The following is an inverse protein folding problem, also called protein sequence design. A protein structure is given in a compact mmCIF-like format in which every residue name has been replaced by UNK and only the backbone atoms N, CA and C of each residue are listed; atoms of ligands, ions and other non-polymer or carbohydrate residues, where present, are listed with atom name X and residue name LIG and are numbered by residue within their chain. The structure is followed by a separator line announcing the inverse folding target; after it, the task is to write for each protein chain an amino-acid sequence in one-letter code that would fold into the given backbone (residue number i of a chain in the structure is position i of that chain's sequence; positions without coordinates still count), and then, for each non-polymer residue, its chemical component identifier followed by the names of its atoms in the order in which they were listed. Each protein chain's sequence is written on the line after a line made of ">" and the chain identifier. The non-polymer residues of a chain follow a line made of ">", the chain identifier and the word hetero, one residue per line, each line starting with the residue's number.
data_IF_871121280327
#
_entry.id   IF_871121280327
#
_cell.length_a   1.000
_cell.length_b   1.000
_cell.length_c   1.000
_cell.angle_alpha   90.00
_cell.angle_beta   90.00
_cell.angle_gamma   90.00
#
_symmetry.space_group_name_H-M   'P 1'
#
loop_
_entity.id
_entity.type
_entity.pdbx_description
1 polymer ?
#
# COMPACT_ATOMS: atom_id res chain seq x y z
N UNK A 1 13.82 15.43 12.48
CA UNK A 1 14.65 14.48 12.86
C UNK A 1 14.30 13.23 11.75
N UNK A 2 15.64 12.50 11.43
CA UNK A 2 14.92 11.44 11.02
C UNK A 2 14.48 10.00 12.12
N UNK A 3 14.10 8.85 11.73
CA UNK A 3 13.71 7.96 12.31
C UNK A 3 15.49 7.20 13.01
N UNK A 4 16.22 8.19 13.98
CA UNK A 4 17.78 7.46 15.15
C UNK A 4 17.39 5.84 15.64
N UNK A 5 16.09 5.35 15.67
CA UNK A 5 16.07 3.74 15.76
C UNK A 5 15.94 3.69 17.48
N UNK A 6 16.04 5.07 17.90
CA UNK A 6 17.08 4.94 18.86
C UNK A 6 15.78 4.37 20.64
N UNK A 7 14.94 3.86 19.90
CA UNK A 7 13.67 3.24 20.84
C UNK A 7 11.94 4.00 20.85
N UNK A 8 11.08 3.39 20.48
CA UNK A 8 9.40 3.55 20.66
C UNK A 8 9.65 4.72 21.72
N UNK A 9 8.89 6.33 21.85
CA UNK A 9 8.91 6.97 22.79
C UNK A 9 7.60 7.49 22.93
N UNK A 10 7.00 6.79 24.21
CA UNK A 10 5.67 6.97 24.67
C UNK A 10 5.09 8.06 24.60
N UNK A 11 4.13 8.53 23.95
CA UNK A 11 3.78 9.90 23.84
C UNK A 11 2.55 9.83 23.17
N UNK A 12 2.23 11.25 23.29
CA UNK A 12 0.47 11.91 22.53
C UNK A 12 1.25 12.58 21.32
N UNK A 13 0.22 11.62 19.69
CA UNK A 13 0.16 12.13 18.47
C UNK A 13 -0.56 12.97 18.01
N UNK A 14 -0.95 14.29 17.72
CA UNK A 14 -2.00 14.71 16.48
C UNK A 14 -1.67 14.30 15.66
N UNK A 15 -2.62 13.47 14.80
CA UNK A 15 -2.63 12.60 13.69
C UNK A 15 -3.58 13.71 12.58
N UNK A 16 -4.45 14.77 13.05
CA UNK A 16 -5.50 15.41 12.14
C UNK A 16 -5.92 16.96 12.53
N UNK A 17 -5.25 17.78 11.53
CA UNK A 17 -5.60 18.99 12.69
C UNK A 17 -5.50 19.80 11.41
N UNK A 18 -6.62 19.68 10.54
CA UNK A 18 -6.85 20.90 8.87
C UNK A 18 -8.23 21.99 9.04
N UNK A 19 -7.82 23.18 8.56
CA UNK A 19 -8.81 24.14 7.88
C UNK A 19 -9.55 23.39 6.42
N UNK A 20 -10.06 23.52 6.31
CA UNK A 20 -10.99 22.75 5.07
C UNK A 20 -12.02 23.45 4.47
N UNK A 21 -12.37 23.56 3.46
CA UNK A 21 -12.79 24.70 2.15
C UNK A 21 -13.94 23.43 1.65
N UNK A 22 -15.01 23.91 1.20
CA UNK A 22 -16.09 23.28 0.18
C UNK A 22 -17.07 24.14 -0.63
N UNK A 23 -16.60 23.99 -1.96
CA UNK A 23 -17.41 25.11 -2.64
C UNK A 23 -18.26 24.42 -4.06
N UNK A 24 -19.20 23.91 -3.86
CA UNK A 24 -20.11 23.13 -5.54
C UNK A 24 -18.97 22.17 -5.37
N UNK A 25 -18.91 21.49 -6.43
CA UNK A 25 -17.19 20.09 -6.21
C UNK A 25 -16.56 20.39 -5.87
N UNK A 26 -16.12 21.76 -5.88
CA UNK A 26 -14.26 21.67 -5.46
C UNK A 26 -14.06 21.97 -3.69
N UNK A 27 -13.07 21.53 -3.44
CA UNK A 27 -12.71 21.09 -2.20
C UNK A 27 -11.47 21.17 -1.67
N UNK A 28 -10.85 22.18 -1.36
CA UNK A 28 -9.58 22.17 -0.05
C UNK A 28 -9.67 21.66 1.18
N UNK A 29 -8.22 21.25 1.66
CA UNK A 29 -7.57 21.21 2.64
C UNK A 29 -5.93 21.52 3.13
N UNK A 30 -5.83 22.11 4.64
CA UNK A 30 -4.58 21.91 4.88
C UNK A 30 -3.78 22.55 6.16
N UNK A 31 -3.03 22.11 6.39
CA UNK A 31 -2.59 21.90 7.89
C UNK A 31 -1.93 20.43 7.96
N UNK A 32 -2.20 19.51 9.09
CA UNK A 32 -2.35 17.89 9.53
C UNK A 32 -3.11 17.09 9.23
N UNK A 33 -3.33 16.60 7.70
CA UNK A 33 -4.07 15.82 6.71
C UNK A 33 -3.73 14.03 6.33
N UNK A 34 -4.29 13.40 6.47
CA UNK A 34 -3.97 11.89 5.59
C UNK A 34 -4.54 12.43 3.84
N UNK A 35 -3.95 11.83 2.85
CA UNK A 35 -4.63 12.16 1.79
C UNK A 35 -5.38 11.49 1.45
N UNK A 36 -6.73 11.79 0.79
CA UNK A 36 -8.27 11.77 0.04
C UNK A 36 -8.78 11.69 -1.00
N UNK A 37 -7.73 12.14 -2.06
CA UNK A 37 -8.22 12.59 -3.55
C UNK A 37 -7.50 11.03 -4.34
N UNK A 38 -6.97 11.84 -5.50
CA UNK A 38 -6.91 11.03 -6.23
C UNK A 38 -5.01 10.83 -6.20
N UNK A 39 -4.12 10.91 -5.51
CA UNK A 39 -2.88 10.94 -5.14
C UNK A 39 -2.25 9.99 -5.14
N UNK A 40 -1.24 9.51 -5.76
CA UNK A 40 -0.19 8.67 -4.78
C UNK A 40 0.56 9.01 -3.77
N UNK A 41 0.17 9.93 -2.92
CA UNK A 41 0.53 9.92 -1.99
C UNK A 41 -0.38 9.20 -0.75
N UNK A 42 0.04 8.64 -0.10
CA UNK A 42 -0.76 7.55 1.28
C UNK A 42 -0.01 7.48 2.26
N UNK A 43 -0.83 7.65 3.66
CA UNK A 43 -0.94 7.42 4.79
C UNK A 43 0.18 5.71 5.12
N UNK A 44 1.04 5.78 5.88
CA UNK A 44 0.77 3.81 6.16
C UNK A 44 0.14 3.50 6.76
N UNK A 45 0.30 2.14 6.22
CA UNK A 45 -0.81 0.82 6.45
C UNK A 45 -0.80 0.80 8.40
N UNK A 46 -1.42 1.16 9.41
CA UNK A 46 -1.35 0.88 10.72
C UNK A 46 -2.67 0.74 11.25
N UNK A 47 -2.63 0.40 12.73
CA UNK A 47 -4.20 0.75 13.66
C UNK A 47 -4.11 2.29 13.25
N UNK A 48 -3.09 3.43 13.26
CA UNK A 48 -3.50 5.01 13.13
C UNK A 48 -2.66 5.42 11.60
N UNK A 49 -3.26 5.94 11.47
CA UNK A 49 -2.79 6.49 9.95
C UNK A 49 -1.49 7.50 10.31
N UNK A 50 -0.54 7.60 9.34
CA UNK A 50 0.50 8.38 9.19
C UNK A 50 -0.28 10.28 8.96
N UNK A 51 1.06 10.89 8.75
CA UNK A 51 0.22 12.67 9.00
C UNK A 51 1.11 13.00 7.79
N UNK A 52 0.78 13.86 6.90
CA UNK A 52 1.11 15.00 5.78
C UNK A 52 1.38 16.42 6.81
N UNK A 53 2.39 17.00 6.92
CA UNK A 53 2.03 18.73 6.94
C UNK A 53 1.98 19.07 5.47
N UNK A 54 0.55 19.76 4.58
CA UNK A 54 0.64 20.25 3.69
C UNK A 54 -1.01 20.65 3.55
N UNK A 55 -1.19 20.95 2.17
CA UNK A 55 -2.30 20.98 1.50
C UNK A 55 -2.85 20.10 0.38
N UNK A 56 -4.14 19.78 0.06
CA UNK A 56 -4.16 19.34 -0.63
C UNK A 56 -6.04 19.55 -1.39
N UNK A 57 -5.90 19.68 -2.00
CA UNK A 57 -7.51 20.33 -3.39
C UNK A 57 -7.50 19.53 -4.72
N UNK A 58 -9.16 19.69 -4.69
CA UNK A 58 -9.27 18.50 -6.07
C UNK A 58 -11.12 19.30 -6.17
N UNK A 59 -11.68 18.47 -7.35
CA UNK A 59 -12.96 18.77 -7.68
C UNK A 59 -13.69 16.98 -7.68
N UNK A 60 -15.14 16.68 -7.40
CA UNK A 60 -15.55 15.68 -8.06
C UNK A 60 -17.05 16.33 -8.84
N UNK A 61 -16.71 16.26 -10.12
CA UNK A 61 -18.26 16.69 -11.22
C UNK A 61 -18.16 15.10 -11.40
N UNK A 62 -19.66 15.23 -10.97
CA UNK A 62 -20.55 14.10 -11.55
C UNK A 62 -21.59 14.55 -12.90
N UNK A 63 -21.81 13.66 -13.59
CA UNK A 63 -22.22 13.77 -15.00
C UNK A 63 -23.51 13.02 -14.93
N UNK A 64 -23.95 12.74 -14.18
CA UNK A 64 -25.05 11.61 -13.70
C UNK A 64 -24.47 10.25 -14.79
N UNK A 65 -25.75 10.13 -15.48
CA UNK A 65 -25.54 8.58 -16.33
C UNK A 65 -23.93 8.34 -16.81
N UNK A 66 -23.54 9.26 -17.40
CA UNK A 66 -22.07 9.42 -18.37
C UNK A 66 -20.92 9.24 -17.55
N UNK A 67 -21.02 9.21 -16.24
CA UNK A 67 -20.00 9.24 -15.17
C UNK A 67 -19.83 10.07 -14.21
N UNK A 68 -19.00 9.88 -13.21
CA UNK A 68 -18.05 10.76 -12.36
C UNK A 68 -16.41 11.10 -12.57
N UNK A 69 -15.94 12.55 -12.64
CA UNK A 69 -14.52 12.39 -12.55
C UNK A 69 -14.33 13.22 -11.33
N UNK A 70 -13.38 12.13 -10.77
CA UNK A 70 -12.68 13.11 -9.59
C UNK A 70 -10.90 13.20 -9.83
N UNK A 71 -10.54 14.41 -9.60
CA UNK A 71 -9.29 14.74 -8.99
C UNK A 71 -8.74 15.18 -7.95
N UNK A 72 -7.27 15.16 -7.53
CA UNK A 72 -7.12 16.21 -6.72
C UNK A 72 -5.29 16.20 -7.50
N UNK A 73 -4.91 17.36 -6.29
CA UNK A 73 -3.31 18.03 -6.31
C UNK A 73 -3.22 17.60 -4.83
N UNK A 74 -1.83 17.46 -4.22
CA UNK A 74 -1.71 17.40 -3.17
C UNK A 74 -0.03 17.77 -3.25
N UNK A 75 0.11 19.14 -2.19
CA UNK A 75 1.69 19.29 -2.09
C UNK A 75 2.01 19.21 -0.14
N UNK A 76 2.92 18.64 -0.11
CA UNK A 76 3.23 18.14 1.86
C UNK A 76 4.72 18.44 1.66
N UNK A 77 5.71 18.97 2.73
CA UNK A 77 7.16 19.22 2.94
C UNK A 77 7.63 18.49 4.39
N UNK A 78 6.84 17.45 4.97
CA UNK A 78 6.73 16.79 6.02
C UNK A 78 5.85 15.50 6.44
N UNK A 79 6.19 14.52 6.80
CA UNK A 79 5.53 13.74 7.56
C UNK A 79 5.98 12.91 8.61
N UNK A 80 4.52 12.08 9.52
CA UNK A 80 5.00 11.47 10.40
C UNK A 80 4.00 10.23 10.94
N UNK A 81 4.96 9.26 10.39
CA UNK A 81 4.76 7.84 10.46
C UNK A 81 3.78 7.73 11.84
N UNK A 82 2.45 6.67 12.05
CA UNK A 82 1.70 6.54 13.32
C UNK A 82 3.09 5.99 14.34
N UNK A 83 4.06 5.56 14.21
CA UNK A 83 4.37 5.31 15.32
C UNK A 83 5.41 6.56 15.75
N UNK A 84 5.76 7.81 15.37
CA UNK A 84 6.60 8.89 15.69
C UNK A 84 5.39 9.62 16.74
N UNK A 85 6.38 10.89 17.36
CA UNK A 85 5.55 11.54 17.89
C UNK A 85 6.38 13.04 17.16
N UNK A 86 6.85 13.18 16.58
CA UNK A 86 6.93 14.40 15.70
C UNK A 86 7.47 14.76 14.11
N UNK A 87 7.29 15.31 13.67
CA UNK A 87 6.75 15.68 11.83
C UNK A 87 8.31 15.32 11.52
N UNK A 88 8.89 14.47 10.36
CA UNK A 88 10.15 14.36 9.94
C UNK A 88 10.37 15.31 8.65
N UNK A 89 11.46 15.02 8.56
CA UNK A 89 11.96 15.94 6.78
C UNK A 89 11.90 14.96 6.06
N UNK A 90 12.43 15.41 4.92
CA UNK A 90 12.29 13.83 3.63
C UNK A 90 13.81 14.19 3.37
N UNK A 91 14.09 12.89 2.98
CA UNK A 91 15.60 13.11 2.63
C UNK A 91 15.51 11.38 1.40
N UNK A 92 16.61 11.62 0.90
CA UNK A 92 17.56 11.24 0.13
C UNK A 92 17.35 9.72 0.23
N UNK A 93 18.25 8.67 -0.24
CA UNK A 93 18.77 7.76 0.23
C UNK A 93 20.31 7.45 0.99
N UNK A 94 20.70 8.29 0.86
CA UNK A 94 22.08 9.19 1.94
C UNK A 94 21.28 9.57 3.41
N UNK A 95 20.35 9.32 3.56
CA UNK A 95 19.91 10.26 4.77
C UNK A 95 20.34 11.43 5.13
N UNK A 96 20.96 12.05 4.11
CA UNK A 96 21.83 13.77 4.58
C UNK A 96 21.12 14.58 3.84
N UNK A 97 21.08 14.20 2.05
CA UNK A 97 20.55 15.33 1.86
C UNK A 97 18.96 15.00 1.15
N UNK A 98 18.19 16.95 1.35
CA UNK A 98 17.46 16.82 1.84
C UNK A 98 16.54 17.05 0.83
N UNK A 99 14.86 17.22 0.47
CA UNK A 99 13.66 16.79 -0.70
C UNK A 99 13.01 17.79 0.04
N UNK A 100 12.99 18.74 -0.71
CA UNK A 100 11.92 19.76 0.49
C UNK A 100 10.18 19.51 0.20
N UNK A 101 10.04 18.95 -0.96
CA UNK A 101 8.81 18.25 -0.94
C UNK A 101 8.78 17.47 -1.46
N UNK A 102 7.25 16.79 -1.64
CA UNK A 102 6.39 15.94 -1.95
C UNK A 102 5.21 16.08 -2.60
N UNK A 103 5.31 15.81 -4.03
CA UNK A 103 3.22 16.03 -4.62
C UNK A 103 2.87 15.13 -5.41
N UNK A 104 1.71 15.16 -5.73
CA UNK A 104 0.86 14.17 -6.43
C UNK A 104 -0.18 15.01 -7.62
N UNK A 105 -0.53 14.84 -8.61
CA UNK A 105 -1.52 14.91 -8.86
C UNK A 105 -2.33 13.75 -9.78
N UNK A 106 -3.70 13.16 -9.53
CA UNK A 106 -4.32 12.10 -10.05
C UNK A 106 -5.63 12.18 -10.62
N UNK A 107 -6.19 11.40 -11.13
CA UNK A 107 -7.76 11.87 -11.48
C UNK A 107 -7.90 10.31 -11.76
N UNK A 108 -9.37 10.68 -11.99
CA UNK A 108 -10.56 9.15 -11.30
C UNK A 108 -11.39 9.20 -12.30
N UNK A 109 -11.88 8.75 -13.52
CA UNK A 109 -12.95 8.22 -13.99
C UNK A 109 -13.93 6.79 -13.82
N UNK A 110 -14.71 7.30 -13.10
CA UNK A 110 -16.01 6.13 -12.90
C UNK A 110 -17.06 6.35 -13.96
N UNK A 111 -16.93 4.88 -14.72
CA UNK A 111 -17.98 5.14 -15.83
C UNK A 111 -19.11 4.52 -15.31
N UNK A 112 -20.08 4.97 -14.65
CA UNK A 112 -21.57 4.11 -13.93
C UNK A 112 -21.98 3.26 -14.61
N UNK A 113 -22.39 3.60 -15.75
CA UNK A 113 -23.04 2.64 -17.00
C UNK A 113 -22.04 1.12 -17.22
N UNK A 114 -21.12 1.39 -17.12
CA UNK A 114 -20.40 0.32 -17.30
C UNK A 114 -19.82 -0.48 -16.32
N UNK A 115 -19.72 -0.26 -15.19
CA UNK A 115 -19.24 -1.02 -13.97
C UNK A 115 -17.04 -0.58 -14.01
N UNK A 116 -16.99 0.15 -15.00
CA UNK A 116 -15.51 0.78 -15.44
C UNK A 116 -15.01 1.59 -14.65
N UNK A 117 -13.87 1.78 -13.76
CA UNK A 117 -13.12 2.90 -13.18
C UNK A 117 -11.68 2.70 -14.21
N UNK A 118 -11.06 4.22 -14.28
CA UNK A 118 -10.04 4.38 -14.45
C UNK A 118 -9.58 5.62 -13.85
N UNK A 119 -8.29 5.08 -13.63
CA UNK A 119 -7.42 6.05 -12.52
C UNK A 119 -6.40 6.09 -13.19
N UNK A 120 -5.52 7.55 -13.16
CA UNK A 120 -4.12 7.78 -13.10
C UNK A 120 -3.91 8.64 -12.22
N UNK A 121 -2.43 8.79 -11.53
CA UNK A 121 -1.68 9.64 -10.74
C UNK A 121 -0.24 9.80 -11.21
N UNK A 122 0.49 10.87 -11.09
CA UNK A 122 1.79 11.70 -11.21
C UNK A 122 2.04 11.70 -9.94
N UNK A 123 2.96 11.48 -9.09
CA UNK A 123 3.75 12.27 -8.59
C UNK A 123 5.67 12.08 -8.49
N UNK A 124 6.30 13.25 -7.30
CA UNK A 124 7.42 13.73 -7.50
C UNK A 124 8.20 13.86 -6.16
N UNK A 125 8.91 13.13 -5.78
CA UNK A 125 9.98 14.26 -4.78
C UNK A 125 10.66 14.82 -5.03
N UNK A 126 10.60 16.29 -4.84
CA UNK A 126 11.79 17.73 -5.59
C UNK A 126 12.75 16.75 -5.47
N UNK A 127 13.30 16.72 -7.10
CA UNK A 127 14.28 16.34 -7.89
C UNK A 127 15.44 15.22 -7.51
N UNK A 128 14.30 14.32 -6.98
CA UNK A 128 14.94 12.49 -6.57
C UNK A 128 14.48 11.69 -7.48
N UNK A 129 12.93 11.69 -7.38
CA UNK A 129 12.00 10.25 -7.71
C UNK A 129 10.71 10.87 -8.57
N UNK A 130 10.67 10.32 -9.34
CA UNK A 130 9.21 10.30 -10.30
C UNK A 130 8.36 9.18 -9.18
N UNK A 131 7.29 9.44 -9.73
CA UNK A 131 6.46 7.86 -9.77
C UNK A 131 5.17 8.07 -10.58
N UNK A 132 4.54 7.16 -11.04
CA UNK A 132 3.55 6.70 -11.40
C UNK A 132 2.86 5.91 -11.28
N UNK A 133 1.24 6.05 -11.26
CA UNK A 133 0.03 4.94 -11.02
C UNK A 133 -1.07 4.83 -12.08
N UNK A 134 -1.25 3.46 -12.83
CA UNK A 134 -2.47 3.35 -13.15
C UNK A 134 -2.97 2.68 -13.44
N UNK A 135 -4.09 2.48 -13.28
CA UNK A 135 -5.13 1.81 -12.80
C UNK A 135 -6.88 1.67 -13.65
N UNK A 136 -7.42 0.34 -13.85
CA UNK A 136 -8.05 0.00 -14.98
C UNK A 136 -8.67 -1.36 -13.90
N UNK A 137 -10.10 -0.97 -13.35
CA UNK A 137 -10.78 -2.01 -12.82
C UNK A 137 -12.38 -1.95 -13.51
N UNK A 138 -12.64 -3.22 -13.27
CA UNK A 138 -14.37 -3.57 -13.95
C UNK A 138 -14.78 -4.64 -13.40
N UNK A 139 -16.19 -4.49 -13.31
CA UNK A 139 -16.68 -5.23 -12.26
C UNK A 139 -17.80 -5.74 -13.40
N UNK A 140 -18.19 -7.05 -13.30
CA UNK A 140 -19.19 -7.82 -14.29
C UNK A 140 -19.81 -9.13 -13.33
N UNK A 141 -21.04 -9.61 -13.82
CA UNK A 141 -21.17 -10.67 -13.50
C UNK A 141 -20.97 -12.44 -14.22
N UNK A 142 -20.20 -13.13 -13.60
CA UNK A 142 -19.65 -14.37 -13.89
C UNK A 142 -20.59 -15.86 -13.25
N UNK A 143 -21.11 -16.34 -14.12
CA UNK A 143 -22.08 -17.55 -13.30
C UNK A 143 -23.32 -17.11 -11.97
N UNK A 144 -23.75 -15.83 -12.86
CA UNK A 144 -24.77 -15.42 -12.05
C UNK A 144 -24.27 -14.58 -10.51
N UNK A 145 -23.33 -14.83 -10.42
CA UNK A 145 -22.29 -14.03 -9.10
C UNK A 145 -21.37 -12.97 -9.24
N UNK A 146 -21.70 -11.96 -8.60
CA UNK A 146 -20.28 -10.91 -8.83
C UNK A 146 -18.78 -11.37 -9.23
N UNK A 147 -18.38 -10.45 -10.19
CA UNK A 147 -16.96 -10.68 -10.53
C UNK A 147 -16.45 -9.05 -10.33
N UNK A 148 -14.95 -9.15 -10.01
CA UNK A 148 -14.47 -7.84 -9.74
C UNK A 148 -13.21 -8.24 -10.50
N UNK A 149 -12.86 -7.20 -11.30
CA UNK A 149 -10.64 -7.49 -11.63
C UNK A 149 -10.50 -5.85 -11.89
N UNK A 150 -8.96 -5.64 -11.92
CA UNK A 150 -8.27 -5.02 -11.89
C UNK A 150 -7.46 -4.89 -12.43
N UNK A 151 -6.55 -4.39 -13.56
CA UNK A 151 -5.37 -4.35 -14.27
C UNK A 151 -4.11 -3.02 -13.03
N UNK A 152 -3.47 -3.03 -12.73
CA UNK A 152 -2.83 -1.79 -11.83
C UNK A 152 -0.80 -1.69 -12.54
N UNK A 153 -1.09 -0.99 -12.71
CA UNK A 153 0.55 -0.28 -12.45
C UNK A 153 1.06 0.57 -11.96
N UNK A 154 2.59 0.43 -10.88
CA UNK A 154 2.68 1.07 -10.26
C UNK A 154 4.28 1.25 -10.76
N UNK A 155 5.05 2.85 -10.77
CA UNK A 155 5.89 2.87 -11.49
C UNK A 155 7.08 3.99 -10.67
N UNK A 156 8.03 4.06 -10.83
CA UNK A 156 9.01 4.69 -9.95
C UNK A 156 10.28 4.55 -11.30
N UNK A 157 10.79 6.28 -11.30
CA UNK A 157 12.20 6.39 -11.27
C UNK A 157 12.82 7.88 -11.36
N UNK A 158 14.01 7.27 -11.39
CA UNK A 158 14.95 8.26 -10.33
C UNK A 158 15.17 9.62 -11.61
N UNK A 159 15.53 10.89 -10.49
CA UNK A 159 15.72 12.19 -11.17
C UNK A 159 17.42 11.88 -11.53
N UNK A 160 18.16 11.37 -10.87
CA UNK A 160 19.66 11.08 -10.78
C UNK A 160 19.90 10.37 -11.93
N UNK A 161 21.24 10.99 -12.65
CA UNK A 161 21.44 10.22 -14.17
C UNK A 161 22.54 9.84 -13.42
N UNK A 162 23.16 9.65 -12.65
CA UNK A 162 24.66 8.96 -12.60
C UNK A 162 24.34 7.51 -11.37
N UNK A 163 24.34 6.33 -11.52
CA UNK A 163 23.74 5.13 -11.30
C UNK A 163 25.76 4.75 -9.89
N UNK A 164 26.42 5.69 -9.92
CA UNK A 164 27.41 5.53 -8.70
C UNK A 164 27.01 6.42 -8.05
N UNK A 165 26.19 7.38 -8.01
CA UNK A 165 25.87 8.32 -6.49
C UNK A 165 24.68 7.48 -5.56
N UNK A 166 25.35 7.72 -4.60
CA UNK A 166 24.69 7.31 -3.45
C UNK A 166 23.22 6.94 -3.13
N UNK A 167 22.33 8.19 -3.91
CA UNK A 167 20.86 8.47 -3.82
C UNK A 167 20.76 7.94 -5.54
N UNK A 168 20.90 6.99 -6.27
CA UNK A 168 20.64 6.35 -7.08
C UNK A 168 19.97 5.06 -6.91
N UNK A 169 18.60 4.75 -6.78
CA UNK A 169 17.97 3.76 -6.41
C UNK A 169 17.85 2.76 -7.88
N UNK A 170 17.45 3.06 -8.78
CA UNK A 170 16.74 2.15 -9.70
C UNK A 170 17.92 2.43 -11.43
N UNK A 171 17.84 1.32 -11.73
CA UNK A 171 18.46 1.72 -13.35
C UNK A 171 17.60 1.56 -14.01
N UNK A 172 16.63 2.98 -14.56
CA UNK A 172 15.41 3.11 -15.27
C UNK A 172 14.22 3.07 -15.02
N UNK A 173 13.30 2.84 -15.64
CA UNK A 173 12.15 2.48 -14.72
C UNK A 173 11.39 1.36 -14.16
N UNK A 174 11.65 1.29 -12.57
CA UNK A 174 11.30 0.63 -12.20
C UNK A 174 9.53 0.68 -12.26
N UNK A 175 9.20 -0.96 -11.92
CA UNK A 175 7.34 -1.27 -11.78
C UNK A 175 7.21 -2.29 -10.98
N UNK A 176 5.95 -2.36 -10.58
CA UNK A 176 5.33 -3.29 -10.08
C UNK A 176 3.83 -3.09 -10.75
N UNK A 177 3.30 -4.48 -11.15
CA UNK A 177 2.35 -4.27 -11.81
C UNK A 177 1.30 -5.49 -11.13
N UNK A 178 -0.27 -5.51 -11.36
CA UNK A 178 -0.88 -6.59 -10.99
C UNK A 178 -1.96 -6.28 -11.08
N UNK A 179 -1.96 -7.82 -11.29
CA UNK A 179 -3.89 -8.02 -11.42
C UNK A 179 -4.35 -8.84 -10.43
N UNK A 180 -5.72 -8.55 -10.42
CA UNK A 180 -6.82 -8.86 -9.34
C UNK A 180 -8.12 -9.48 -9.82
N UNK A 181 -8.38 -10.85 -8.87
CA UNK A 181 -9.87 -10.76 -9.16
C UNK A 181 -10.48 -11.21 -7.32
N UNK A 182 -12.04 -11.24 -7.61
CA UNK A 182 -12.51 -10.83 -6.60
C UNK A 182 -13.78 -11.60 -6.98
N UNK A 183 -14.21 -12.40 -6.46
CA UNK A 183 -15.68 -13.58 -6.87
C UNK A 183 -16.44 -13.52 -6.12
N UNK A 184 -17.46 -13.31 -5.51
CA UNK A 184 -18.17 -14.01 -4.13
C UNK A 184 -19.25 -14.35 -4.41
N UNK A 185 -19.14 -16.07 -4.21
CA UNK A 185 -20.39 -17.00 -4.13
C UNK A 185 -20.53 -17.55 -3.23
N UNK A 186 -22.27 -17.16 -2.78
CA UNK A 186 -23.07 -17.76 -1.87
C UNK A 186 -22.52 -16.92 -0.52
N UNK A 187 -22.23 -17.75 0.69
CA UNK A 187 -21.22 -16.79 1.63
C UNK A 187 -19.73 -16.71 1.45
N UNK A 188 -18.91 -17.60 -0.05
CA UNK A 188 -17.61 -17.62 -0.16
C UNK A 188 -17.47 -16.04 -0.88
N UNK A 189 -16.07 -15.24 -0.02
CA UNK A 189 -15.19 -14.26 -0.78
C UNK A 189 -14.26 -14.60 -0.99
N UNK A 190 -13.80 -15.20 -2.68
CA UNK A 190 -12.69 -15.53 -3.26
C UNK A 190 -11.61 -14.46 -3.81
N UNK A 191 -10.30 -14.33 -3.14
CA UNK A 191 -9.49 -13.64 -4.08
C UNK A 191 -8.70 -14.48 -4.50
N UNK A 192 -8.09 -13.85 -5.90
CA UNK A 192 -6.83 -14.11 -6.71
C UNK A 192 -6.18 -13.18 -7.28
N UNK A 193 -5.01 -12.79 -6.88
CA UNK A 193 -4.26 -12.20 -7.16
C UNK A 193 -2.55 -11.83 -7.64
N UNK A 194 -2.16 -11.63 -8.36
CA UNK A 194 -0.98 -11.78 -8.91
C UNK A 194 -0.15 -10.39 -8.90
N UNK A 195 1.20 -10.43 -8.91
CA UNK A 195 2.05 -9.68 -9.03
C UNK A 195 3.16 -9.88 -10.25
N UNK A 196 4.10 -9.18 -10.33
CA UNK A 196 5.23 -9.27 -11.16
C UNK A 196 6.75 -7.42 -11.27
N UNK A 197 7.56 -8.05 -10.65
CA UNK A 197 8.37 -6.54 -10.71
C UNK A 197 9.41 -7.03 -11.51
N UNK A 198 10.11 -5.51 -12.12
CA UNK A 198 11.31 -4.88 -12.32
C UNK A 198 11.64 -4.12 -11.04
N UNK A 199 12.58 -4.22 -10.41
CA UNK A 199 13.77 -3.01 -9.86
C UNK A 199 15.09 -3.22 -10.10
N UNK A 200 15.44 -3.13 -11.30
CA UNK A 200 16.92 -3.07 -11.27
C UNK A 200 17.36 -1.85 -10.87
N UNK A 201 18.48 -2.11 -10.31
CA UNK A 201 19.24 -0.66 -9.55
C UNK A 201 19.59 -1.15 -8.25
N UNK A 202 20.64 -0.43 -7.19
CA UNK A 202 20.90 -0.37 -5.91
C UNK A 202 19.94 -0.94 -5.21
N UNK A 203 18.83 -0.57 -5.42
CA UNK A 203 17.86 -1.06 -4.30
C UNK A 203 17.37 -2.35 -4.42
N UNK A 204 17.13 -2.57 -5.62
CA UNK A 204 16.66 -4.65 -6.00
C UNK A 204 15.79 -5.19 -5.28
N UNK A 205 14.29 -3.33 -5.13
CA UNK A 205 13.25 -4.11 -4.82
C UNK A 205 12.10 -2.59 -5.04
N UNK A 206 10.99 -2.86 -5.28
CA UNK A 206 10.27 -2.09 -5.65
C UNK A 206 9.57 -1.38 -4.76
N UNK A 207 9.46 0.14 -4.49
CA UNK A 207 9.12 1.00 -3.73
C UNK A 207 7.87 1.63 -3.95
N UNK A 208 6.99 1.86 -3.64
CA UNK A 208 5.55 2.66 -3.97
C UNK A 208 5.76 3.85 -3.42
N UNK A 209 6.94 4.05 -2.39
CA UNK A 209 7.01 5.20 -1.83
C UNK A 209 7.93 6.09 -2.36
N UNK A 210 7.70 7.60 -2.21
CA UNK A 210 8.65 8.65 -3.15
C UNK A 210 9.75 8.79 -2.17
N UNK A 211 10.00 8.56 -0.82
CA UNK A 211 11.30 8.67 -0.21
C UNK A 211 11.61 6.78 0.19
N UNK A 212 12.83 6.63 0.45
CA UNK A 212 13.14 5.71 0.38
C UNK A 212 13.47 4.53 1.72
N UNK A 213 13.74 5.61 2.80
CA UNK A 213 13.64 5.14 3.93
C UNK A 213 12.32 4.70 4.34
N UNK A 214 12.21 3.71 5.06
CA UNK A 214 10.91 3.38 5.83
C UNK A 214 10.36 4.66 6.96
N UNK A 215 8.79 4.75 7.32
CA UNK A 215 8.59 5.76 7.74
C UNK A 215 8.70 7.00 7.33
N UNK A 216 9.60 7.24 6.39
CA UNK A 216 9.85 8.62 5.97
C UNK A 216 8.51 9.14 5.13
N UNK A 217 8.14 8.74 4.28
CA UNK A 217 6.48 8.91 3.38
C UNK A 217 5.63 7.71 3.21
N UNK A 218 4.78 7.43 2.65
CA UNK A 218 4.11 6.48 2.24
C UNK A 218 3.57 6.84 0.73
N UNK A 219 3.32 5.55 -0.45
CA UNK A 219 2.28 5.87 -1.47
C UNK A 219 1.48 5.40 -1.36
N UNK A 220 0.87 4.64 -2.35
CA UNK A 220 -0.51 4.13 -2.73
C UNK A 220 0.27 2.90 -3.63
N UNK A 221 -0.18 1.64 -2.62
CA UNK A 221 -0.06 0.27 -3.31
C UNK A 221 -1.49 -0.38 -3.28
N UNK A 222 -2.19 -0.78 -3.90
CA UNK A 222 -3.54 -0.88 -3.61
C UNK A 222 -3.57 -2.80 -3.08
N UNK A 223 -2.72 -3.83 -3.47
CA UNK A 223 -2.19 -5.08 -3.39
C UNK A 223 -2.03 -4.72 -2.00
N UNK A 224 -2.89 -5.51 -1.41
CA UNK A 224 -2.26 -6.18 0.50
C UNK A 224 -3.08 -7.74 0.94
N UNK A 225 -1.75 -8.36 1.00
CA UNK A 225 -1.87 -9.81 1.38
C UNK A 225 -1.68 -10.03 2.99
N UNK A 226 -1.64 -9.28 3.66
CA UNK A 226 -1.31 -9.45 5.41
C UNK A 226 -0.24 -10.66 5.43
N UNK A 227 0.68 -11.01 4.66
CA UNK A 227 1.26 -12.35 4.31
C UNK A 227 2.97 -11.74 5.18
N UNK A 228 2.87 -11.33 5.71
CA UNK A 228 4.68 -10.64 6.40
C UNK A 228 5.31 -9.83 5.10
N UNK A 229 5.30 -10.63 3.82
CA UNK A 229 6.50 -9.90 2.98
C UNK A 229 5.66 -9.19 2.21
N UNK A 230 6.34 -8.11 1.32
CA UNK A 230 5.77 -7.21 0.78
C UNK A 230 5.95 -7.76 -1.15
N UNK A 231 6.68 -8.80 -1.24
CA UNK A 231 6.66 -9.68 -2.56
C UNK A 231 7.22 -8.52 -3.38
N UNK A 232 8.00 -7.85 -3.27
CA UNK A 232 8.31 -6.66 -4.30
C UNK A 232 10.20 -6.79 -4.57
N UNK A 233 10.65 -8.05 -4.46
CA UNK A 233 12.04 -8.15 -5.23
C UNK A 233 12.27 -8.29 -6.08
N UNK A 234 13.14 -7.65 -7.16
CA UNK A 234 13.69 -7.42 -8.43
C UNK A 234 13.64 -8.46 -9.04
N UNK A 235 12.60 -9.07 -10.42
CA UNK A 235 12.38 -9.63 -11.13
C UNK A 235 11.04 -10.63 -10.50
N UNK A 236 10.62 -10.63 -8.99
CA UNK A 236 10.14 -11.38 -8.81
C UNK A 236 8.36 -11.20 -9.17
N UNK A 237 7.90 -12.44 -9.33
CA UNK A 237 6.65 -12.63 -9.80
C UNK A 237 6.17 -13.71 -8.06
N UNK A 238 4.54 -13.11 -7.69
CA UNK A 238 4.00 -13.61 -6.63
C UNK A 238 2.26 -13.68 -7.49
N UNK A 239 1.90 -14.87 -6.82
CA UNK A 239 0.68 -15.04 -7.10
C UNK A 239 -0.13 -15.45 -5.41
N UNK A 240 -1.20 -14.90 -5.19
CA UNK A 240 -1.72 -15.12 -3.82
C UNK A 240 -3.09 -15.58 -4.37
N UNK A 241 -3.52 -16.23 -3.75
CA UNK A 241 -4.93 -16.69 -3.31
C UNK A 241 -6.05 -16.94 -1.62
N UNK A 242 -6.65 -16.58 -1.87
CA UNK A 242 -7.39 -16.50 -0.54
C UNK A 242 -8.69 -16.83 -0.61
N UNK A 243 -9.75 -17.10 0.19
CA UNK A 243 -11.20 -16.99 0.58
C UNK A 243 -11.58 -16.82 1.88
N UNK A 244 -12.82 -16.16 2.47
CA UNK A 244 -13.33 -15.91 3.54
C UNK A 244 -14.69 -16.56 3.22
N UNK A 245 -15.27 -17.59 4.55
CA UNK A 245 -16.26 -17.92 4.95
C UNK A 245 -17.39 -17.31 5.61
N UNK A 246 -18.25 -16.61 5.44
CA UNK A 246 -19.01 -16.22 6.09
C UNK A 246 -20.42 -17.67 6.80
N UNK A 247 -19.82 -17.43 8.24
CA UNK A 247 -20.73 -18.75 9.27
C UNK A 247 -21.82 -18.12 9.27
N UNK A 248 -22.50 -17.48 9.12
CA UNK A 248 -24.49 -17.00 9.19
C UNK A 248 -25.19 -18.57 8.75
N UNK A 249 -24.63 -18.99 7.71
CA UNK A 249 -25.62 -20.17 7.40
C UNK A 249 -25.96 -21.23 8.47
N UNK A 250 -24.42 -21.50 9.77
CA UNK A 250 -24.27 -22.29 10.66
C UNK A 250 -25.11 -21.81 11.94
N UNK A 251 -25.95 -20.57 12.15
CA UNK A 251 -26.27 -19.80 13.03
C UNK A 251 -25.43 -19.00 13.69
N UNK A 252 -24.09 -18.97 13.17
CA UNK A 252 -23.26 -17.82 13.33
C UNK A 252 -22.93 -16.63 13.27
N UNK A 253 -24.25 -15.59 13.11
CA UNK A 253 -24.06 -14.33 12.48
C UNK A 253 -22.67 -13.40 13.08
N UNK A 254 -21.89 -12.97 12.13
CA UNK A 254 -20.71 -11.69 12.53
C UNK A 254 -19.88 -13.11 12.43
N UNK A 255 -19.45 -14.14 12.52
CA UNK A 255 -18.57 -14.67 12.43
C UNK A 255 -18.03 -15.36 11.20
N UNK A 256 -16.41 -15.11 10.97
CA UNK A 256 -16.46 -15.85 10.02
C UNK A 256 -14.48 -15.92 9.43
N UNK A 257 -14.22 -17.30 8.81
CA UNK A 257 -13.19 -17.94 9.29
C UNK A 257 -12.23 -17.36 7.65
N UNK A 258 -10.99 -17.61 7.22
CA UNK A 258 -10.62 -17.90 6.00
C UNK A 258 -8.79 -18.55 6.06
N UNK A 259 -8.70 -18.16 5.06
CA UNK A 259 -7.44 -19.02 4.58
C UNK A 259 -6.98 -18.41 3.40
N UNK A 260 -5.63 -18.41 3.46
CA UNK A 260 -4.81 -17.70 1.88
C UNK A 260 -3.58 -18.11 1.90
N UNK A 261 -2.82 -18.34 0.96
CA UNK A 261 -1.54 -18.35 0.00
C UNK A 261 -1.04 -17.91 -0.69
N UNK A 262 -0.01 -17.09 -0.97
CA UNK A 262 1.27 -16.56 -1.55
C UNK A 262 2.11 -17.78 -1.84
N UNK A 263 2.39 -17.36 -3.12
CA UNK A 263 3.75 -18.39 -3.65
C UNK A 263 4.25 -16.94 -4.47
N UNK A 264 5.54 -16.64 -4.10
CA UNK A 264 6.95 -16.13 -5.28
C UNK A 264 7.71 -16.52 -5.48
N UNK A 265 8.45 -16.60 -6.68
CA UNK A 265 9.25 -16.75 -7.12
C UNK A 265 10.52 -15.54 -8.28
N UNK A 266 11.44 -16.40 -8.61
CA UNK A 266 12.08 -15.66 -9.48
C UNK A 266 13.07 -14.45 -9.17
N UNK A 267 13.04 -13.87 -7.68
CA UNK A 267 13.57 -12.87 -7.15
C UNK A 267 14.89 -12.62 -7.22
N UNK A 268 15.48 -11.73 -7.85
CA UNK A 268 16.75 -11.38 -7.96
C UNK A 268 17.32 -10.47 -6.92
N UNK A 269 18.64 -10.43 -6.43
CA UNK A 269 19.01 -9.19 -5.73
C UNK A 269 19.37 -8.44 -6.50
N UNK A 270 19.46 -7.13 -6.20
CA UNK A 270 19.64 -5.74 -6.42
C UNK A 270 21.19 -5.92 -7.63
N UNK A 271 21.20 -5.05 -8.44
CA UNK A 271 22.00 -5.12 -9.70
C UNK A 271 23.35 -4.83 -9.08
N UNK A 272 23.73 -4.67 -8.22
CA UNK A 272 25.28 -3.95 -7.82
C UNK A 272 25.98 -5.48 -7.70
N UNK A 273 26.66 -5.21 -9.12
CA UNK A 273 27.66 -6.22 -9.31
C UNK A 273 28.73 -6.93 -7.78
N UNK A 274 28.45 -6.87 -6.92
CA UNK A 274 29.46 -7.44 -5.55
C UNK A 274 28.30 -8.35 -5.34
N UNK A 275 26.91 -8.86 -5.33
CA UNK A 275 26.16 -9.80 -5.24
C UNK A 275 26.02 -11.04 -6.19
N UNK A 276 25.53 -11.99 -5.87
CA UNK A 276 25.56 -13.16 -7.10
C UNK A 276 24.69 -13.34 -7.54
N UNK A 277 24.74 -12.49 -8.98
CA UNK A 277 23.22 -12.49 -9.80
C UNK A 277 22.95 -13.72 -10.29
N UNK A 278 23.41 -15.24 -10.27
CA UNK A 278 22.85 -15.82 -10.58
C UNK A 278 22.03 -16.78 -9.84
N UNK A 279 21.67 -15.95 -8.30
CA UNK A 279 20.65 -16.31 -7.29
C UNK A 279 19.84 -15.61 -7.55
N UNK A 280 18.52 -16.98 -6.98
CA UNK A 280 17.21 -17.06 -7.05
C UNK A 280 16.10 -17.45 -6.30
N UNK A 281 15.53 -16.19 -5.38
CA UNK A 281 14.99 -16.97 -4.41
C UNK A 281 13.20 -17.11 -4.97
N UNK A 282 12.81 -17.68 -3.73
CA UNK A 282 11.32 -17.95 -3.26
C UNK A 282 10.27 -17.39 -2.27
N UNK A 283 9.71 -16.97 -1.97
CA UNK A 283 8.90 -16.97 -1.04
C UNK A 283 7.40 -17.60 -0.96
N UNK A 284 7.27 -17.77 0.28
CA UNK A 284 5.97 -18.87 0.70
C UNK A 284 5.03 -18.41 1.73
N UNK A 285 3.90 -17.73 1.99
CA UNK A 285 2.97 -17.79 3.22
C UNK A 285 2.13 -18.38 3.42
N UNK A 286 1.04 -18.97 4.09
CA UNK A 286 -0.03 -19.16 4.28
C UNK A 286 -0.11 -18.35 5.63
N UNK A 287 -1.88 -17.98 5.43
CA UNK A 287 -2.75 -17.44 6.66
C UNK A 287 -3.75 -17.99 6.78
N UNK A 288 -4.20 -17.36 8.25
CA UNK A 288 -5.43 -17.92 9.01
C UNK A 288 -6.25 -16.70 9.26
N UNK A 289 -7.45 -16.57 9.08
CA UNK A 289 -8.16 -15.86 9.88
C UNK A 289 -9.20 -16.11 10.34
N UNK A 290 -9.77 -15.42 11.45
CA UNK A 290 -10.75 -15.76 12.32
C UNK A 290 -11.04 -14.33 12.65
N UNK A 291 -13.10 -13.79 12.33
CA UNK A 291 -13.63 -12.99 12.76
C UNK A 291 -14.66 -13.05 13.24
N UNK A 292 -14.74 -12.30 14.28
CA UNK A 292 -15.92 -12.20 14.84
C UNK A 292 -16.57 -10.70 15.20
N UNK A 293 -17.99 -9.99 14.28
CA UNK A 293 -18.09 -8.72 14.95
C UNK A 293 -19.68 -8.83 15.84
N UNK A 294 -19.71 -8.27 17.14
CA UNK A 294 -20.67 -8.37 17.82
C UNK A 294 -22.20 -7.99 17.82
N UNK A 295 -22.97 -8.68 17.29
CA UNK A 295 -24.15 -8.60 16.58
C UNK A 295 -25.15 -7.67 17.50
N UNK A 296 -25.28 -7.58 18.45
CA UNK A 296 -26.23 -6.93 19.65
C UNK A 296 -25.68 -5.97 20.73
N UNK A 297 -26.73 -5.45 21.57
CA UNK A 297 -26.00 -5.04 23.04
C UNK A 297 -24.89 -4.15 22.74
N UNK A 298 -24.75 -3.48 24.21
CA UNK A 298 -24.07 -1.84 24.24
C UNK A 298 -22.78 -2.18 23.65
N UNK A 299 -21.83 -3.10 23.07
CA UNK A 299 -20.47 -3.25 22.24
C UNK A 299 -21.04 -3.79 20.99
N UNK A 300 -22.39 -3.90 20.54
CA UNK A 300 -22.88 -4.09 18.98
C UNK A 300 -21.56 -3.34 18.02
N UNK A 301 -21.20 -3.89 16.89
CA UNK A 301 -20.08 -3.44 16.19
C UNK A 301 -18.65 -3.49 16.42
N UNK A 302 -18.68 -4.34 18.00
CA UNK A 302 -17.10 -4.33 18.50
C UNK A 302 -16.73 -5.85 17.32
N UNK A 303 -15.51 -5.20 16.85
CA UNK A 303 -14.81 -5.82 15.99
C UNK A 303 -13.62 -6.85 16.37
N UNK A 304 -13.81 -8.06 16.70
CA UNK A 304 -12.54 -9.13 16.83
C UNK A 304 -11.60 -9.82 15.84
N UNK A 305 -11.02 -9.87 15.75
CA UNK A 305 -9.88 -10.59 14.62
C UNK A 305 -8.59 -11.20 15.31
N UNK A 306 -8.27 -11.80 14.71
CA UNK A 306 -7.22 -12.87 15.00
C UNK A 306 -6.81 -13.33 13.47
N UNK A 307 -5.79 -13.47 13.17
CA UNK A 307 -4.86 -13.16 12.20
C UNK A 307 -3.26 -13.89 12.76
N UNK A 308 -3.33 -15.36 12.00
CA UNK A 308 -2.00 -15.82 12.10
C UNK A 308 -1.26 -15.96 10.23
N UNK A 309 0.14 -15.63 10.49
CA UNK A 309 0.57 -15.89 9.28
C UNK A 309 1.92 -16.65 9.63
N UNK A 310 2.02 -17.70 8.60
CA UNK A 310 3.33 -18.29 8.31
C UNK A 310 4.36 -17.44 7.28
N UNK A 311 5.28 -17.60 7.15
CA UNK A 311 5.98 -16.76 5.99
C UNK A 311 7.24 -17.83 6.32
N UNK A 312 7.94 -17.87 4.73
CA UNK A 312 9.04 -18.57 4.69
C UNK A 312 9.57 -18.13 3.42
N UNK A 313 11.15 -18.00 2.89
CA UNK A 313 12.19 -17.36 2.77
C UNK A 313 12.36 -18.45 1.53
N UNK A 314 12.91 -20.06 1.79
CA UNK A 314 13.37 -20.86 1.24
C UNK A 314 14.67 -20.63 1.27
N UNK A 315 15.80 -19.82 2.12
CA UNK A 315 16.59 -19.41 1.98
C UNK A 315 17.50 -18.99 2.87
N UNK A 316 19.23 -19.55 3.09
CA UNK A 316 19.60 -19.43 4.41
C UNK A 316 20.58 -17.94 4.03
N UNK A 317 20.09 -16.97 3.36
CA UNK A 317 20.51 -15.90 3.29
C UNK A 317 19.84 -14.68 4.58
N UNK A 318 21.03 -14.11 5.55
CA UNK A 318 20.71 -13.43 6.56
C UNK A 318 19.35 -12.09 5.46
N UNK A 319 18.92 -11.99 7.16
CA UNK A 319 17.76 -10.61 6.49
C UNK A 319 18.27 -9.82 5.97
N UNK A 320 18.08 -9.26 4.85
CA UNK A 320 18.35 -8.15 3.99
C UNK A 320 19.86 -8.18 3.57
N UNK A 321 19.87 -9.10 3.34
CA UNK A 321 21.42 -9.79 2.83
C UNK A 321 21.43 -10.32 1.66
N UNK A 322 23.02 -10.32 0.91
CA UNK A 322 22.91 -11.29 -0.38
C UNK A 322 22.05 -10.12 -1.20
N UNK A 323 21.92 -8.85 -1.25
CA UNK A 323 21.79 -8.00 -2.22
C UNK A 323 20.06 -8.18 -2.31
N UNK A 324 19.33 -8.48 -1.45
CA UNK A 324 18.35 -8.43 -1.17
C UNK A 324 17.49 -7.73 -0.54
N UNK A 325 17.62 -6.22 -0.33
CA UNK A 325 17.35 -5.32 0.61
C UNK A 325 15.72 -4.76 1.10
N UNK A 326 15.01 -6.12 1.10
CA UNK A 326 13.75 -6.00 1.30
C UNK A 326 13.02 -7.13 1.84
N UNK A 327 13.98 -8.16 2.08
CA UNK A 327 13.94 -10.07 2.09
C UNK A 327 14.31 -10.44 3.50
N UNK A 328 13.40 -10.72 4.00
CA UNK A 328 13.97 -11.44 5.86
C UNK A 328 13.92 -12.56 6.12
N UNK A 329 14.31 -13.38 6.81
CA UNK A 329 14.54 -14.40 7.41
C UNK A 329 13.10 -15.28 7.67
N UNK A 330 12.25 -16.17 7.79
CA UNK A 330 11.05 -16.83 8.42
C UNK A 330 10.98 -16.51 9.21
N UNK A 331 9.36 -16.11 9.59
CA UNK A 331 8.55 -15.50 10.59
C UNK A 331 7.40 -16.03 10.77
N UNK A 332 6.69 -16.21 12.19
CA UNK A 332 5.45 -16.42 12.59
C UNK A 332 5.28 -14.85 13.05
N UNK A 333 3.58 -15.12 12.75
CA UNK A 333 3.02 -13.51 13.24
C UNK A 333 1.86 -13.82 13.48
N UNK A 334 1.57 -13.54 14.37
CA UNK A 334 0.01 -13.44 15.53
C UNK A 334 -0.56 -11.91 15.59
N UNK A 335 -1.83 -11.45 14.96
CA UNK A 335 -2.34 -10.16 15.28
C UNK A 335 -3.70 -10.28 15.89
N UNK A 336 -4.08 -10.17 17.15
CA UNK A 336 -5.24 -10.05 17.94
C UNK A 336 -5.52 -8.37 17.39
N UNK A 337 -6.56 -8.23 16.93
CA UNK A 337 -7.00 -6.87 16.83
C UNK A 337 -8.74 -7.05 17.13
N UNK A 338 -9.00 -6.01 17.73
CA UNK A 338 -10.00 -5.33 19.06
C UNK A 338 -10.61 -3.76 18.81
N UNK A 339 -11.65 -3.79 17.56
CA UNK A 339 -11.86 -2.62 17.19
C UNK A 339 -13.56 -2.34 17.89
N UNK A 340 -13.69 -1.49 18.73
CA UNK A 340 -14.80 -0.94 19.43
C UNK A 340 -15.29 0.21 18.67
N UNK A 341 -16.67 0.38 17.80
CA UNK A 341 -16.74 1.66 17.55
C UNK A 341 -17.61 1.92 18.18
N UNK A 342 -17.62 3.47 18.62
CA UNK A 342 -18.48 4.48 19.43
C UNK A 342 -18.54 5.95 19.02
N UNK A 343 -20.02 6.20 19.01
CA UNK A 343 -19.93 7.96 18.50
C UNK A 343 -20.75 8.35 19.80
N UNK A 344 -19.77 9.64 19.78
CA UNK A 344 -20.28 10.68 20.93
C UNK A 344 -20.71 11.70 19.56
N UNK A 345 -22.10 11.99 19.93
CA UNK A 345 -23.17 13.14 19.43
C UNK A 345 -23.34 12.73 17.34
#
# INVERSE_FOLDING_TARGET
>A
MMEDYSGDKSGISLYKAAGKFKYGPVWARAGYIQPSGQTLLAPHWSFMPGTYQGAEAGANFDYGDSGALSFSYMWTNKYKAPWHIEMDDFRQNDRKTDVSYLHSLGAKYDFQKNDLVLEAAFGQAQGYVNQYFTKASYKFDLAGNPMTTSYQFYGAEDRIGDNSDPNSIYDGLAWLQALTFGYTTGQFNWRLEGTMVKAEGNQGFFLQRMTPTYASSNGRLDIWWDNRSDFNANGEKAVFGGVMYDLSNWNLPGMAVGASYVYAWDAKPSTNPIYDQSQRLRESAYSLDAMYTMQDGRAKGTLFKLHFTQYDNHSDIPSWGGGYGNIFQDEKDVKFIVIAPFTIF
#
